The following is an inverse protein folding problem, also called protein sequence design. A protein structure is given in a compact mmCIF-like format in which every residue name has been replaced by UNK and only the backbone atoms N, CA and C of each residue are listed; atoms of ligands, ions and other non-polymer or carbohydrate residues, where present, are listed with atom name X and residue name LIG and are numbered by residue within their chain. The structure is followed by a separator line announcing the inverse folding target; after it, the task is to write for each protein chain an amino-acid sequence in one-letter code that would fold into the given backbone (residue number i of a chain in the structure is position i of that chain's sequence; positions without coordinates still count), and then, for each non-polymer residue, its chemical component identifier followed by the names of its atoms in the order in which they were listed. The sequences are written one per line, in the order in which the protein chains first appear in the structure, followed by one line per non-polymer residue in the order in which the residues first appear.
data_IF_147088364758
#
_entry.id   IF_147088364758
#
_cell.length_a   1.000
_cell.length_b   1.000
_cell.length_c   1.000
_cell.angle_alpha   90.00
_cell.angle_beta   90.00
_cell.angle_gamma   90.00
#
_symmetry.space_group_name_H-M   'P 1'
#
loop_
_entity.id
_entity.type
_entity.pdbx_description
1 polymer ?
#
# COMPACT_ATOMS: atom_id res chain seq x y z
N UNK A 1 -10.01 33.80 -33.09
CA UNK A 1 -9.28 32.17 -31.83
C UNK A 1 -10.43 30.92 -32.04
N UNK A 2 -10.86 30.23 -32.80
CA UNK A 2 -11.54 29.07 -33.11
C UNK A 2 -10.90 28.06 -31.79
N UNK A 3 -11.15 27.53 -30.79
CA UNK A 3 -11.09 26.42 -30.34
C UNK A 3 -11.65 25.17 -30.37
N UNK A 4 -11.63 24.08 -31.44
CA UNK A 4 -12.07 22.58 -31.32
C UNK A 4 -12.38 22.11 -30.37
N UNK A 5 -13.65 21.90 -30.14
CA UNK A 5 -14.43 21.08 -28.78
C UNK A 5 -13.48 19.51 -29.92
N UNK A 6 -12.58 18.52 -29.56
CA UNK A 6 -12.32 17.38 -30.20
C UNK A 6 -12.83 16.32 -29.06
N UNK A 7 -14.45 15.56 -29.08
CA UNK A 7 -14.40 14.40 -29.47
C UNK A 7 -14.78 13.40 -27.72
N UNK A 8 -15.77 14.01 -27.40
CA UNK A 8 -16.38 13.29 -26.42
C UNK A 8 -17.42 11.78 -27.09
N UNK A 9 -17.32 11.87 -28.08
CA UNK A 9 -18.10 10.86 -29.08
C UNK A 9 -17.29 9.16 -28.90
N UNK A 10 -16.26 9.79 -29.31
CA UNK A 10 -14.98 8.54 -29.77
C UNK A 10 -14.50 8.00 -27.93
N UNK A 11 -14.91 8.37 -27.14
CA UNK A 11 -14.56 7.48 -25.62
C UNK A 11 -15.53 6.13 -25.31
N UNK A 12 -16.67 6.93 -25.83
CA UNK A 12 -18.55 5.73 -25.92
C UNK A 12 -17.75 4.82 -27.02
N UNK A 13 -17.56 5.16 -28.39
CA UNK A 13 -17.33 3.96 -29.22
C UNK A 13 -16.44 3.33 -28.99
N UNK A 14 -15.51 3.31 -27.77
CA UNK A 14 -14.42 2.39 -27.45
C UNK A 14 -14.93 1.65 -26.74
N UNK A 15 -15.97 1.50 -26.03
CA UNK A 15 -17.11 0.68 -24.97
C UNK A 15 -17.80 -0.78 -25.72
N UNK A 16 -18.38 -0.22 -26.53
CA UNK A 16 -18.82 -1.05 -27.12
C UNK A 16 -18.45 -2.40 -28.11
N UNK A 17 -17.02 -1.95 -28.70
CA UNK A 17 -16.09 -3.12 -28.89
C UNK A 17 -16.06 -4.37 -27.85
N UNK A 18 -16.68 -5.13 -28.43
CA UNK A 18 -16.49 -6.79 -27.01
C UNK A 18 -14.76 -6.82 -27.69
N UNK A 19 -14.29 -7.86 -27.25
CA UNK A 19 -13.03 -8.64 -27.11
C UNK A 19 -12.81 -8.66 -28.37
N UNK A 20 -12.00 -8.46 -29.21
CA UNK A 20 -11.66 -8.67 -30.60
C UNK A 20 -10.75 -10.28 -30.16
N UNK A 21 -11.07 -11.17 -30.79
CA UNK A 21 -10.09 -12.46 -30.51
C UNK A 21 -8.65 -12.05 -31.58
N UNK A 22 -8.28 -11.71 -30.47
CA UNK A 22 -6.24 -11.65 -31.28
C UNK A 22 -6.49 -13.22 -31.63
N UNK A 23 -6.22 -13.19 -32.79
CA UNK A 23 -5.98 -14.60 -33.66
C UNK A 23 -4.05 -14.61 -32.75
N UNK A 24 -3.47 -14.72 -31.70
CA UNK A 24 -2.17 -14.79 -31.64
C UNK A 24 -1.65 -15.60 -33.03
N UNK A 25 -0.60 -15.46 -34.48
CA UNK A 25 0.09 -16.55 -35.21
C UNK A 25 1.39 -16.72 -34.44
N UNK A 26 1.43 -17.35 -33.33
CA UNK A 26 3.09 -17.45 -32.63
C UNK A 26 4.16 -17.85 -33.79
N UNK A 27 4.87 -17.28 -34.47
CA UNK A 27 5.86 -17.51 -35.13
C UNK A 27 6.93 -18.40 -34.44
N UNK A 28 6.99 -19.30 -34.53
CA UNK A 28 8.24 -19.98 -33.83
C UNK A 28 9.32 -19.23 -34.69
N UNK A 29 10.04 -18.37 -33.72
CA UNK A 29 11.79 -18.09 -33.49
C UNK A 29 12.36 -19.22 -32.97
N UNK A 30 13.34 -19.88 -34.12
CA UNK A 30 14.19 -20.71 -33.70
C UNK A 30 15.42 -19.40 -32.86
N UNK A 31 15.34 -19.42 -31.81
CA UNK A 31 16.78 -18.72 -30.83
C UNK A 31 17.89 -19.95 -30.73
N UNK A 32 18.56 -19.89 -31.51
CA UNK A 32 20.03 -20.28 -31.40
C UNK A 32 20.40 -19.76 -30.25
N UNK A 33 20.30 -21.11 -29.24
CA UNK A 33 21.02 -20.97 -27.89
C UNK A 33 22.48 -20.94 -28.25
N UNK A 34 23.04 -19.95 -28.30
CA UNK A 34 24.62 -19.84 -28.04
C UNK A 34 25.09 -19.85 -26.93
N UNK A 35 25.56 -21.19 -26.05
CA UNK A 35 25.90 -21.77 -25.22
C UNK A 35 27.33 -21.22 -24.61
N UNK A 36 27.31 -19.88 -24.56
CA UNK A 36 28.90 -19.49 -23.92
C UNK A 36 29.02 -20.16 -22.54
N UNK A 37 30.20 -20.39 -22.31
CA UNK A 37 30.59 -21.17 -21.25
C UNK A 37 30.80 -20.32 -20.06
N UNK A 38 29.87 -19.92 -18.55
CA UNK A 38 29.67 -19.20 -18.20
C UNK A 38 30.94 -19.47 -17.44
N UNK A 39 32.35 -18.37 -17.10
CA UNK A 39 33.18 -18.70 -16.33
C UNK A 39 33.08 -18.58 -15.19
N UNK A 40 32.91 -19.83 -14.17
CA UNK A 40 32.48 -19.75 -12.99
C UNK A 40 33.80 -19.16 -12.01
N UNK A 41 33.22 -17.59 -12.13
CA UNK A 41 34.06 -17.02 -10.07
C UNK A 41 34.65 -17.88 -9.48
N UNK A 42 35.33 -17.66 -8.73
CA UNK A 42 35.92 -18.88 -7.96
C UNK A 42 34.93 -18.45 -6.69
N UNK A 43 34.52 -18.95 -6.05
CA UNK A 43 33.23 -18.39 -5.13
C UNK A 43 33.59 -18.45 -3.48
N UNK A 44 35.14 -18.01 -3.72
CA UNK A 44 35.73 -18.35 -2.52
C UNK A 44 36.13 -17.15 -1.73
N UNK A 45 36.07 -15.95 -2.45
CA UNK A 45 36.46 -14.42 -1.46
C UNK A 45 35.51 -13.97 -1.10
N UNK A 46 34.40 -14.45 -0.81
CA UNK A 46 32.75 -13.62 -0.02
C UNK A 46 33.65 -13.51 1.14
N UNK A 47 33.58 -12.35 2.30
CA UNK A 47 33.38 -12.39 3.44
C UNK A 47 32.06 -13.02 3.76
N UNK A 48 32.22 -13.76 4.70
CA UNK A 48 31.42 -14.35 5.20
C UNK A 48 30.22 -13.80 5.85
N UNK A 49 28.82 -14.10 5.61
CA UNK A 49 27.73 -13.29 5.65
C UNK A 49 27.30 -13.10 7.24
N UNK A 50 28.00 -13.07 8.05
CA UNK A 50 27.95 -13.15 9.27
C UNK A 50 28.80 -11.39 9.60
N UNK A 51 30.33 -11.44 8.91
CA UNK A 51 31.31 -10.53 9.01
C UNK A 51 30.32 -8.81 8.21
N UNK A 52 29.51 -9.27 6.86
CA UNK A 52 29.32 -8.45 6.72
C UNK A 52 27.73 -7.55 7.37
N UNK A 53 27.26 -8.51 7.92
CA UNK A 53 25.79 -8.16 9.11
C UNK A 53 26.92 -7.51 10.39
N UNK A 54 28.07 -7.92 10.53
CA UNK A 54 28.47 -7.21 12.08
C UNK A 54 28.89 -5.94 11.11
N UNK A 55 29.47 -5.62 9.82
CA UNK A 55 30.14 -4.60 10.22
C UNK A 55 28.86 -3.17 9.39
N UNK A 56 27.79 -3.66 8.85
CA UNK A 56 26.36 -3.33 9.00
C UNK A 56 25.83 -3.08 10.41
N UNK A 57 25.62 -3.58 11.31
CA UNK A 57 25.61 -3.10 12.34
C UNK A 57 25.99 -2.42 13.08
N UNK A 58 27.63 -2.25 13.23
CA UNK A 58 28.36 -1.36 13.58
C UNK A 58 28.34 0.31 12.97
N UNK A 59 27.96 -0.51 11.55
CA UNK A 59 28.13 1.48 10.30
C UNK A 59 26.45 1.98 11.05
N UNK A 60 25.31 1.62 11.18
CA UNK A 60 24.09 2.05 11.93
C UNK A 60 23.98 2.17 13.18
N UNK A 61 25.11 1.20 14.19
CA UNK A 61 25.35 1.91 15.50
C UNK A 61 25.88 3.80 15.33
N UNK A 62 26.97 3.67 14.19
CA UNK A 62 27.65 5.05 14.08
C UNK A 62 26.56 5.97 13.46
N UNK A 63 25.78 5.51 12.63
CA UNK A 63 25.19 6.27 11.30
C UNK A 63 24.03 7.13 12.31
N UNK A 64 23.01 5.99 13.29
CA UNK A 64 22.07 6.64 13.53
C UNK A 64 21.78 6.99 14.56
N UNK A 65 23.22 7.66 15.70
CA UNK A 65 23.34 8.04 16.55
C UNK A 65 22.75 7.32 17.50
N UNK A 66 22.88 5.73 17.87
CA UNK A 66 22.00 4.26 18.17
C UNK A 66 22.62 4.84 20.38
N UNK A 67 22.41 4.36 20.89
CA UNK A 67 22.74 4.36 22.37
C UNK A 67 24.09 3.73 22.00
N UNK A 68 25.07 4.14 22.83
CA UNK A 68 26.69 3.85 22.49
C UNK A 68 27.00 2.32 22.89
N UNK A 69 25.87 1.73 23.95
CA UNK A 69 25.70 0.70 24.44
C UNK A 69 24.21 -0.43 24.19
N UNK A 70 23.87 -0.87 23.32
CA UNK A 70 22.57 -1.61 23.29
C UNK A 70 22.58 -2.59 23.92
N UNK A 71 21.60 -2.78 24.48
CA UNK A 71 21.11 -3.98 25.38
C UNK A 71 21.70 -4.69 24.21
N UNK A 72 21.85 -6.13 24.80
CA UNK A 72 22.42 -7.33 24.17
C UNK A 72 20.75 -8.14 23.53
N UNK A 73 20.20 -7.66 24.27
CA UNK A 73 18.16 -8.16 23.71
C UNK A 73 18.48 -7.29 22.50
N UNK A 74 18.22 -6.10 22.49
CA UNK A 74 18.51 -4.73 21.25
C UNK A 74 19.28 -5.59 20.20
N UNK A 75 20.37 -5.85 20.35
CA UNK A 75 21.47 -6.58 19.22
C UNK A 75 20.86 -7.56 18.57
N UNK A 76 20.66 -8.49 19.14
CA UNK A 76 20.01 -9.47 18.92
C UNK A 76 18.39 -9.67 18.30
N UNK A 77 17.82 -8.62 18.31
CA UNK A 77 16.49 -8.25 17.93
C UNK A 77 17.02 -7.45 16.62
N UNK A 78 18.00 -6.44 16.31
CA UNK A 78 18.30 -5.89 15.31
C UNK A 78 18.92 -6.87 14.68
N UNK A 79 19.88 -7.70 14.64
CA UNK A 79 20.64 -9.06 14.03
C UNK A 79 19.24 -9.22 13.33
N UNK A 80 18.09 -9.88 14.08
CA UNK A 80 17.32 -11.20 13.64
C UNK A 80 15.99 -9.87 12.30
N UNK A 81 15.93 -8.52 12.45
CA UNK A 81 15.46 -8.24 11.77
C UNK A 81 16.21 -7.76 10.62
N UNK A 82 17.05 -7.33 10.26
CA UNK A 82 18.60 -7.12 9.04
C UNK A 82 18.78 -8.90 8.80
N UNK A 83 18.40 -9.82 9.30
CA UNK A 83 18.59 -11.22 8.50
C UNK A 83 17.04 -11.03 8.18
N UNK A 84 15.50 -11.00 8.19
CA UNK A 84 14.81 -10.77 7.71
C UNK A 84 14.38 -9.91 6.75
N UNK A 85 15.31 -8.91 6.67
CA UNK A 85 15.54 -8.23 5.53
C UNK A 85 16.22 -8.66 4.27
N UNK A 86 17.04 -8.97 4.50
CA UNK A 86 18.27 -9.49 3.93
C UNK A 86 17.87 -10.98 2.98
N UNK A 87 17.34 -11.74 3.94
CA UNK A 87 16.75 -13.21 2.67
C UNK A 87 15.55 -12.40 2.07
N UNK A 88 14.88 -11.69 2.53
CA UNK A 88 14.09 -11.04 1.30
C UNK A 88 14.56 -10.47 0.10
N UNK A 89 16.15 -10.78 0.03
CA UNK A 89 16.63 -9.77 -1.00
C UNK A 89 17.23 -10.41 -1.45
N UNK A 90 17.55 -9.84 -3.24
CA UNK A 90 18.58 -10.91 -4.17
C UNK A 90 19.93 -9.79 -4.37
N UNK A 91 20.54 -9.89 -5.17
CA UNK A 91 22.09 -9.79 -4.93
C UNK A 91 21.59 -7.44 -4.94
N UNK A 92 20.81 -7.27 -5.41
CA UNK A 92 20.55 -5.59 -5.22
C UNK A 92 19.98 -5.44 -3.63
N UNK A 93 19.78 -6.25 -3.11
CA UNK A 93 19.06 -6.23 -2.16
C UNK A 93 19.60 -5.28 -0.68
N UNK A 94 20.77 -6.10 -0.60
CA UNK A 94 21.87 -5.14 0.68
C UNK A 94 21.81 -3.82 0.99
N UNK A 95 21.97 -2.92 -0.52
CA UNK A 95 21.73 -1.92 -0.59
C UNK A 95 20.51 -0.88 -0.22
N UNK A 96 19.40 -1.78 -0.40
CA UNK A 96 18.09 -0.95 -0.37
C UNK A 96 17.43 -1.34 1.28
N UNK A 97 17.83 -2.63 1.55
CA UNK A 97 18.14 -2.93 3.65
C UNK A 97 18.62 -1.41 3.98
N UNK A 98 19.95 -1.71 3.46
CA UNK A 98 20.76 -0.33 4.16
C UNK A 98 19.80 1.06 4.10
N UNK A 99 19.93 1.72 2.98
CA UNK A 99 19.02 2.58 2.70
C UNK A 99 17.62 2.75 3.37
N UNK A 100 16.68 1.26 3.69
CA UNK A 100 15.73 1.47 3.78
C UNK A 100 15.59 1.80 5.55
N UNK A 101 16.41 0.90 6.30
CA UNK A 101 17.36 0.98 7.72
C UNK A 101 17.97 2.48 7.97
N UNK A 102 18.60 3.04 7.29
CA UNK A 102 18.74 4.49 7.52
C UNK A 102 18.01 5.28 7.64
N UNK A 103 17.25 5.52 6.53
CA UNK A 103 16.21 6.09 6.03
C UNK A 103 15.01 6.43 7.46
N UNK A 104 14.74 5.02 7.80
CA UNK A 104 13.86 4.63 9.19
C UNK A 104 14.09 3.76 9.87
N UNK A 105 14.99 4.35 10.91
CA UNK A 105 15.55 3.01 12.14
C UNK A 105 14.66 2.96 12.81
N UNK A 106 12.99 3.19 13.21
CA UNK A 106 12.31 2.25 13.92
C UNK A 106 12.21 0.81 13.06
N UNK A 107 12.34 0.43 11.82
CA UNK A 107 12.33 -1.01 11.37
C UNK A 107 13.28 -1.46 12.31
N UNK A 108 14.13 -1.21 12.85
CA UNK A 108 14.93 -2.29 13.50
C UNK A 108 14.05 -2.58 15.09
N UNK A 109 13.60 -1.66 15.55
CA UNK A 109 12.39 -2.17 16.37
C UNK A 109 11.03 -2.84 15.92
N UNK A 110 10.92 -2.71 14.91
CA UNK A 110 9.93 -3.20 14.22
C UNK A 110 9.69 -4.91 15.03
N UNK A 111 8.52 -5.25 14.87
CA UNK A 111 8.26 -6.92 14.78
C UNK A 111 8.76 -7.74 13.22
N UNK A 112 9.53 -7.40 12.78
CA UNK A 112 9.78 -7.62 11.23
C UNK A 112 9.27 -9.35 10.79
N UNK A 113 9.28 -10.36 12.04
CA UNK A 113 9.69 -11.57 11.91
C UNK A 113 7.96 -11.55 11.62
N UNK A 114 7.11 -11.08 12.55
CA UNK A 114 5.35 -11.12 12.25
C UNK A 114 4.98 -10.40 11.01
N UNK A 115 5.70 -9.69 10.90
CA UNK A 115 5.31 -9.17 9.35
C UNK A 115 5.37 -9.64 8.41
N UNK A 116 6.71 -9.62 8.38
CA UNK A 116 7.05 -11.61 6.99
C UNK A 116 6.49 -12.49 7.01
N UNK A 117 5.97 -13.19 8.27
CA UNK A 117 5.11 -14.57 9.12
C UNK A 117 3.86 -13.91 7.82
N UNK A 118 3.07 -12.91 8.09
CA UNK A 118 2.11 -12.69 7.98
C UNK A 118 1.66 -12.14 6.29
N UNK A 119 2.15 -11.65 5.59
CA UNK A 119 2.38 -10.95 4.28
C UNK A 119 3.36 -12.52 3.63
N UNK A 120 4.12 -12.73 3.14
CA UNK A 120 4.99 -13.61 2.52
C UNK A 120 4.38 -14.89 2.69
N UNK A 121 4.44 -15.36 3.72
CA UNK A 121 4.06 -17.11 4.50
C UNK A 121 2.19 -16.87 4.51
N UNK A 122 1.77 -16.10 5.21
CA UNK A 122 0.30 -15.91 5.41
C UNK A 122 -0.44 -15.72 3.67
N UNK A 123 -0.50 -14.54 3.08
CA UNK A 123 -0.59 -14.17 2.29
C UNK A 123 -0.23 -14.25 0.71
N UNK A 124 1.14 -14.93 0.80
CA UNK A 124 1.51 -15.68 -0.55
C UNK A 124 2.37 -13.96 -1.17
N UNK A 125 2.76 -13.28 -0.76
CA UNK A 125 3.64 -12.22 -1.31
C UNK A 125 4.92 -12.29 -1.08
N UNK A 126 5.09 -12.14 -2.64
CA UNK A 126 6.90 -12.39 -3.19
C UNK A 126 8.09 -11.77 -2.09
N UNK A 127 8.61 -12.15 -1.33
CA UNK A 127 10.16 -11.55 -0.42
C UNK A 127 10.44 -10.44 -1.45
N UNK A 128 11.03 -10.19 -2.21
CA UNK A 128 10.97 -8.75 -3.19
C UNK A 128 10.31 -7.83 -2.66
N UNK A 129 8.61 -7.84 -2.84
CA UNK A 129 7.55 -6.87 -2.76
C UNK A 129 7.27 -6.90 -1.14
N UNK A 130 7.92 -7.45 -0.49
CA UNK A 130 7.81 -7.43 1.41
C UNK A 130 8.96 -6.64 1.32
N UNK A 131 10.38 -6.45 0.90
CA UNK A 131 11.58 -5.82 1.18
C UNK A 131 11.08 -4.26 0.64
N UNK A 132 10.25 -4.07 -0.57
CA UNK A 132 9.56 -3.02 -1.62
C UNK A 132 8.85 -1.98 -0.20
N UNK A 133 8.02 -3.09 0.06
CA UNK A 133 7.60 -2.45 1.41
C UNK A 133 8.20 -1.78 2.60
N UNK A 134 8.81 -2.23 3.16
CA UNK A 134 9.54 -1.87 4.17
C UNK A 134 10.47 -0.63 3.36
N UNK A 135 10.90 -0.28 2.33
CA UNK A 135 11.35 0.79 1.81
C UNK A 135 10.77 2.06 1.28
N UNK A 136 9.29 1.70 0.90
CA UNK A 136 8.54 2.49 0.46
C UNK A 136 7.32 2.83 1.08
N UNK A 137 7.08 2.24 2.69
CA UNK A 137 6.21 2.35 3.53
C UNK A 137 6.11 1.75 4.79
N UNK A 138 7.60 2.64 5.27
CA UNK A 138 8.04 1.93 6.46
C UNK A 138 7.43 2.11 7.67
N UNK A 139 6.58 3.08 7.62
CA UNK A 139 5.32 3.04 8.68
C UNK A 139 4.35 2.34 8.73
N UNK A 140 3.97 1.04 7.68
CA UNK A 140 3.03 0.20 7.81
C UNK A 140 4.13 -0.77 8.82
N UNK A 141 4.78 -0.93 9.33
CA UNK A 141 5.74 -2.10 9.66
C UNK A 141 5.98 -1.78 10.87
N UNK A 142 6.20 -0.22 11.02
CA UNK A 142 6.44 -0.14 12.72
C UNK A 142 5.55 0.56 13.23
N UNK A 143 4.75 1.45 12.91
CA UNK A 143 3.39 1.73 13.23
C UNK A 143 1.97 1.14 13.65
N UNK A 144 1.99 0.47 12.21
CA UNK A 144 1.06 -0.84 12.01
C UNK A 144 1.05 -1.70 12.82
N UNK A 145 -0.41 -2.27 12.69
CA UNK A 145 -0.65 -3.49 13.79
C UNK A 145 -1.13 -4.45 11.98
N UNK A 146 -0.70 -5.59 12.32
CA UNK A 146 -1.00 -6.94 11.54
C UNK A 146 -2.71 -7.13 11.40
N UNK A 147 -2.91 -7.18 12.58
CA UNK A 147 -4.95 -6.95 12.84
C UNK A 147 -5.36 -5.87 11.84
N UNK A 148 -5.13 -5.00 11.90
CA UNK A 148 -5.34 -3.44 11.72
C UNK A 148 -5.47 -4.08 10.21
N UNK A 149 -3.99 -4.30 9.51
CA UNK A 149 -4.14 -4.80 8.07
C UNK A 149 -4.96 -5.96 7.60
N UNK A 150 -4.86 -6.94 8.46
CA UNK A 150 -5.67 -7.93 8.22
C UNK A 150 -7.79 -7.67 7.84
N UNK A 151 -7.65 -6.80 8.91
CA UNK A 151 -9.51 -6.58 8.63
C UNK A 151 -9.75 -5.75 7.25
N UNK A 152 -8.48 -4.92 6.94
CA UNK A 152 -8.89 -4.32 6.00
C UNK A 152 -8.33 -4.90 4.61
N UNK A 153 -7.88 -6.15 4.14
CA UNK A 153 -7.82 -6.76 3.52
C UNK A 153 -9.10 -7.86 3.45
N UNK A 154 -9.55 -7.76 4.22
CA UNK A 154 -10.92 -8.94 4.88
C UNK A 154 -12.33 -8.15 4.27
N UNK A 155 -11.87 -7.02 4.20
CA UNK A 155 -12.88 -5.77 3.52
C UNK A 155 -12.60 -5.53 2.36
N UNK A 156 -11.44 -5.75 1.46
CA UNK A 156 -11.41 -5.32 0.32
C UNK A 156 -11.90 -7.14 -0.43
N UNK A 157 -11.47 -7.82 -0.06
CA UNK A 157 -12.25 -9.24 0.02
C UNK A 157 -13.52 -9.38 -0.01
N UNK A 158 -14.76 -8.79 0.73
CA UNK A 158 -15.94 -8.88 1.20
C UNK A 158 -16.37 -7.74 0.11
N UNK A 159 -15.53 -6.83 -0.34
CA UNK A 159 -15.99 -6.21 -1.69
C UNK A 159 -16.09 -6.58 -3.22
N UNK A 160 -15.13 -8.04 -3.25
CA UNK A 160 -15.20 -9.55 -4.32
C UNK A 160 -13.64 -8.96 -4.76
N UNK A 161 -12.62 -8.59 -3.71
CA UNK A 161 -11.49 -8.88 -4.27
C UNK A 161 -10.40 -9.79 -4.50
N UNK A 162 -10.18 -10.31 -5.50
CA UNK A 162 -9.00 -11.80 -5.32
C UNK A 162 -7.65 -11.72 -4.51
N UNK A 163 -7.23 -12.20 -3.62
CA UNK A 163 -5.84 -12.20 -3.13
C UNK A 163 -4.76 -11.93 -3.82
N UNK A 164 -4.77 -11.85 -5.27
CA UNK A 164 -4.04 -11.59 -6.09
C UNK A 164 -4.05 -10.11 -6.52
N UNK A 165 -5.26 -9.92 -6.63
CA UNK A 165 -5.52 -8.48 -6.81
C UNK A 165 -5.01 -7.39 -5.49
N UNK A 166 -5.75 -7.44 -4.25
CA UNK A 166 -4.92 -6.92 -3.30
C UNK A 166 -3.55 -7.03 -3.46
N UNK A 167 -3.08 -8.00 -3.59
CA UNK A 167 -1.18 -7.96 -3.39
C UNK A 167 -0.75 -7.11 -4.61
N UNK A 168 -1.44 -7.11 -5.85
CA UNK A 168 -0.50 -6.55 -6.78
C UNK A 168 -0.82 -4.92 -6.77
N UNK A 169 -2.63 -4.23 -6.37
CA UNK A 169 -2.90 -3.20 -6.09
C UNK A 169 -2.72 -2.06 -4.72
N UNK A 170 -3.60 -3.58 -4.20
CA UNK A 170 -3.16 -2.46 -2.34
C UNK A 170 -1.94 -2.60 -1.77
N UNK A 171 -1.35 -3.78 -1.88
CA UNK A 171 0.04 -4.05 -1.13
C UNK A 171 0.90 -3.28 -1.91
N UNK A 172 1.22 -3.84 -3.39
CA UNK A 172 2.23 -2.63 -4.23
C UNK A 172 2.48 -1.50 -4.56
N UNK A 173 0.89 -0.93 -4.47
CA UNK A 173 0.87 0.35 -4.98
C UNK A 173 0.08 1.82 -3.72
N UNK A 174 -0.81 1.38 -2.83
CA UNK A 174 -1.18 1.76 -1.77
C UNK A 174 -1.16 1.07 -0.10
N UNK A 175 0.20 0.67 -0.11
CA UNK A 175 0.39 0.12 1.54
C UNK A 175 -0.51 0.66 2.89
N UNK A 176 -0.27 2.40 2.46
CA UNK A 176 -0.94 2.76 3.52
C UNK A 176 -2.22 2.92 3.85
N UNK A 177 -3.19 2.15 3.29
CA UNK A 177 -4.51 1.87 3.21
C UNK A 177 -4.62 0.82 4.44
N UNK A 178 -3.28 0.04 4.58
CA UNK A 178 -3.54 -1.20 5.34
C UNK A 178 -3.19 -0.40 7.02
N UNK A 179 -2.79 0.51 7.13
CA UNK A 179 -2.95 1.51 8.38
C UNK A 179 -4.18 1.76 8.69
N UNK A 180 -4.77 1.60 7.55
CA UNK A 180 -7.00 2.64 8.11
C UNK A 180 -7.60 1.96 9.06
N UNK A 181 -7.93 2.44 9.87
CA UNK A 181 -9.13 1.91 10.65
C UNK A 181 -10.21 1.05 10.17
N UNK A 182 -10.49 0.10 10.10
CA UNK A 182 -11.92 -0.03 9.33
C UNK A 182 -13.27 0.68 9.62
N UNK A 183 -13.52 0.98 11.07
CA UNK A 183 -15.02 1.68 11.80
C UNK A 183 -14.42 3.34 11.49
N UNK A 184 -13.29 3.64 11.91
CA UNK A 184 -12.82 5.32 12.32
C UNK A 184 -12.71 5.46 11.10
N UNK A 185 -11.95 4.94 9.83
CA UNK A 185 -11.79 5.82 8.86
C UNK A 185 -12.33 5.02 7.54
N UNK A 186 -12.48 3.93 7.55
CA UNK A 186 -13.09 3.08 6.09
C UNK A 186 -14.72 3.94 6.32
N UNK A 187 -14.98 3.16 7.18
CA UNK A 187 -17.01 2.71 7.61
C UNK A 187 -17.70 4.17 6.91
N UNK A 188 -16.64 5.70 8.00
CA UNK A 188 -17.48 6.78 7.58
C UNK A 188 -17.63 7.23 5.99
N UNK A 189 -16.31 6.94 5.08
CA UNK A 189 -16.18 7.63 3.67
C UNK A 189 -17.26 6.51 2.83
N UNK A 190 -17.58 4.97 3.51
CA UNK A 190 -18.65 4.32 2.51
C UNK A 190 -20.12 5.00 3.17
N UNK A 191 -20.45 5.28 4.41
CA UNK A 191 -21.60 5.60 4.82
C UNK A 191 -21.91 7.06 3.99
N UNK A 192 -21.04 8.00 3.80
CA UNK A 192 -20.92 9.00 3.05
C UNK A 192 -21.39 8.86 1.63
N UNK A 193 -20.49 7.73 0.57
CA UNK A 193 -20.65 7.55 -0.56
C UNK A 193 -22.13 6.63 -0.57
N UNK A 194 -23.03 5.93 0.09
CA UNK A 194 -24.18 5.06 0.34
C UNK A 194 -24.98 6.49 0.49
N UNK A 195 -24.81 7.66 0.92
CA UNK A 195 -25.91 8.84 1.31
C UNK A 195 -26.20 9.27 -0.08
N UNK A 196 -24.39 8.97 -1.08
CA UNK A 196 -24.85 9.77 -2.32
C UNK A 196 -25.02 8.73 -3.30
N UNK A 197 -25.81 7.31 -3.03
CA UNK A 197 -26.34 6.95 -4.01
C UNK A 197 -25.29 5.88 -4.57
N UNK A 198 -24.15 6.17 -4.18
CA UNK A 198 -22.66 5.11 -4.59
C UNK A 198 -22.64 4.43 -3.99
N UNK A 199 -23.66 3.11 -4.23
CA UNK A 199 -23.58 1.54 -3.92
C UNK A 199 -22.83 0.42 -4.49
N UNK A 200 -23.14 -0.97 -3.98
CA UNK A 200 -23.16 -2.06 -4.82
C UNK A 200 -21.55 -1.90 -6.16
N UNK A 201 -21.91 -2.37 -6.89
CA UNK A 201 -21.10 -2.22 -7.89
C UNK A 201 -20.40 -0.92 -8.38
N UNK A 202 -21.32 0.20 -8.36
CA UNK A 202 -20.11 1.26 -8.47
C UNK A 202 -19.32 1.68 -7.47
N UNK A 203 -20.04 1.28 -6.36
CA UNK A 203 -19.20 1.50 -5.04
C UNK A 203 -17.69 0.81 -5.36
N UNK A 204 -17.89 -0.29 -5.70
CA UNK A 204 -16.96 -1.56 -6.35
C UNK A 204 -16.04 -1.46 -7.21
N UNK A 205 -16.25 -0.17 -7.85
CA UNK A 205 -15.20 0.28 -9.64
C UNK A 205 -14.56 1.63 -8.72
N UNK A 206 -15.30 2.41 -8.07
CA UNK A 206 -14.65 3.09 -7.26
C UNK A 206 -13.61 3.33 -6.38
N UNK A 207 -14.10 1.87 -5.55
CA UNK A 207 -12.68 2.10 -4.60
C UNK A 207 -12.08 1.32 -5.42
N UNK A 208 -12.13 0.42 -6.27
CA UNK A 208 -10.93 -0.36 -7.62
C UNK A 208 -10.34 0.72 -8.25
N UNK A 209 -10.67 1.56 -8.53
CA UNK A 209 -10.29 2.60 -9.59
C UNK A 209 -9.21 3.70 -8.83
N UNK A 210 -10.00 4.36 -7.99
CA UNK A 210 -9.32 4.91 -6.90
C UNK A 210 -9.50 4.56 -5.26
N UNK A 211 -8.08 3.68 -4.97
CA UNK A 211 -8.26 3.41 -3.47
C UNK A 211 -7.88 4.33 -2.60
N UNK A 212 -7.44 5.59 -3.00
CA UNK A 212 -6.93 7.22 -2.15
C UNK A 212 -8.61 7.76 -1.91
N UNK A 213 -9.61 7.22 -2.16
CA UNK A 213 -11.02 7.37 -1.86
C UNK A 213 -11.23 7.43 0.04
N UNK A 214 -10.13 6.39 0.45
CA UNK A 214 -10.43 6.96 1.92
C UNK A 214 -9.49 7.55 2.67
N UNK A 215 -8.47 8.23 1.47
CA UNK A 215 -7.72 9.12 2.47
C UNK A 215 -8.10 10.75 2.99
N UNK A 216 -8.15 10.94 3.75
CA UNK A 216 -8.94 12.72 4.61
C UNK A 216 -9.48 13.76 3.41
N UNK A 217 -9.28 13.89 2.44
CA UNK A 217 -9.41 14.22 1.64
C UNK A 217 -10.49 13.66 0.19
N UNK A 218 -11.38 13.01 1.15
CA UNK A 218 -11.96 11.91 0.00
C UNK A 218 -13.51 12.72 -0.10
N UNK A 219 -13.56 13.82 0.13
CA UNK A 219 -14.87 14.58 -0.08
C UNK A 219 -14.34 15.71 -0.72
N UNK A 220 -13.24 16.23 -1.44
CA UNK A 220 -12.53 16.80 -2.46
C UNK A 220 -12.87 15.49 -3.67
N UNK A 221 -12.67 14.43 -3.82
CA UNK A 221 -12.50 13.30 -4.94
C UNK A 221 -13.81 13.23 -5.02
N UNK A 222 -14.71 12.90 -4.67
CA UNK A 222 -16.66 12.31 -4.35
C UNK A 222 -16.44 13.94 -5.53
N UNK A 223 -16.74 15.11 -5.09
CA UNK A 223 -16.81 16.17 -5.68
C UNK A 223 -16.44 16.53 -7.23
N UNK A 224 -15.49 15.69 -7.61
CA UNK A 224 -14.60 15.64 -8.60
C UNK A 224 -15.82 14.57 -9.43
N UNK A 225 -15.81 13.65 -8.64
CA UNK A 225 -16.36 12.66 -9.62
C UNK A 225 -17.91 12.83 -9.97
N UNK A 226 -18.38 13.76 -9.22
CA UNK A 226 -19.70 14.04 -9.00
C UNK A 226 -20.05 15.34 -10.36
N UNK A 227 -19.48 15.79 -10.32
CA UNK A 227 -18.86 16.86 -11.59
C UNK A 227 -19.16 16.22 -13.13
N UNK A 228 -18.49 14.70 -12.97
CA UNK A 228 -17.93 13.70 -13.82
C UNK A 228 -19.05 13.33 -14.22
N UNK A 229 -20.38 12.94 -13.67
CA UNK A 229 -21.18 11.38 -13.79
C UNK A 229 -20.79 10.41 -13.45
N UNK A 230 -19.39 10.17 -12.90
CA UNK A 230 -19.00 8.65 -12.87
C UNK A 230 -19.61 8.29 -11.46
N UNK A 231 -19.48 6.71 -11.59
CA UNK A 231 -19.45 5.79 -10.51
C UNK A 231 -20.84 6.15 -9.90
N UNK A 232 -22.08 6.35 -10.21
CA UNK A 232 -23.38 6.77 -9.82
C UNK A 232 -23.28 8.15 -9.07
N UNK A 233 -22.79 8.52 -8.84
CA UNK A 233 -22.08 9.83 -8.14
C UNK A 233 -23.05 11.14 -9.51
N UNK A 234 -24.21 11.22 -9.24
CA UNK A 234 -24.86 12.36 -10.10
C UNK A 234 -25.31 13.03 -9.42
N UNK A 235 -25.11 15.01 -9.65
CA UNK A 235 -25.41 15.78 -9.44
C UNK A 235 -27.23 16.30 -9.46
N UNK A 236 -27.55 15.51 -10.47
CA UNK A 236 -28.91 16.12 -10.55
C UNK A 236 -29.93 15.24 -10.05
N UNK A 237 -29.34 14.50 -9.57
CA UNK A 237 -31.13 13.66 -8.85
C UNK A 237 -31.69 14.14 -7.68
N UNK A 238 -31.72 15.74 -7.62
CA UNK A 238 -33.14 16.48 -6.96
C UNK A 238 -33.97 17.09 -7.62
N UNK A 239 -35.04 16.36 -8.22
CA UNK A 239 -36.45 16.90 -7.97
C UNK A 239 -37.19 16.29 -8.56
N UNK A 240 -37.83 15.45 -8.05
CA UNK A 240 -38.97 14.43 -8.84
C UNK A 240 -39.35 13.47 -8.17
N UNK A 241 -40.02 14.21 -6.75
CA UNK A 241 -41.34 14.13 -6.19
C UNK A 241 -41.82 13.72 -5.22
N UNK A 242 -40.55 12.98 -3.96
CA UNK A 242 -41.11 12.75 -2.40
C UNK A 242 -40.17 13.17 -2.01
N UNK A 243 -40.62 14.11 -0.71
CA UNK A 243 -41.02 15.05 0.69
C UNK A 243 -40.19 13.87 1.51
N UNK A 244 -38.47 13.32 1.68
CA UNK A 244 -37.90 12.88 2.56
C UNK A 244 -37.28 13.72 3.53
N UNK A 245 -38.01 14.47 4.88
CA UNK A 245 -37.64 15.36 5.58
C UNK A 245 -36.54 14.62 6.12
N UNK A 246 -35.46 14.44 5.97
CA UNK A 246 -34.10 13.94 7.17
C UNK A 246 -33.73 15.14 8.11
N UNK A 247 -34.34 15.15 9.25
CA UNK A 247 -33.47 15.85 10.48
C UNK A 247 -32.32 15.73 10.65
N UNK A 248 -31.31 16.73 10.17
CA UNK A 248 -30.00 16.96 10.52
C UNK A 248 -29.87 17.29 11.88
N UNK A 249 -29.93 16.42 12.24
CA UNK A 249 -29.04 15.56 14.04
C UNK A 249 -27.95 14.80 13.65
N UNK A 250 -27.00 15.34 13.41
CA UNK A 250 -24.89 14.68 13.80
C UNK A 250 -24.89 15.92 14.36
N UNK A 251 -24.77 16.28 15.60
CA UNK A 251 -23.91 17.01 16.42
C UNK A 251 -22.39 16.66 16.56
N UNK A 252 -21.78 16.77 15.65
CA UNK A 252 -20.05 16.10 16.03
C UNK A 252 -19.29 17.05 16.83
N UNK A 253 -19.71 17.08 18.19
CA UNK A 253 -18.79 17.93 18.99
C UNK A 253 -17.57 17.92 18.93
N UNK A 254 -17.14 19.12 18.70
CA UNK A 254 -15.59 19.22 18.22
C UNK A 254 -14.92 19.51 19.90
N UNK A 255 -14.34 18.17 20.73
CA UNK A 255 -13.84 18.17 21.95
C UNK A 255 -12.18 18.76 21.57
N UNK A 256 -11.99 20.02 21.38
CA UNK A 256 -10.59 20.57 22.07
C UNK A 256 -10.23 20.21 23.33
N UNK A 257 -9.94 19.27 23.75
CA UNK A 257 -8.96 19.02 24.79
C UNK A 257 -8.01 19.50 24.65
N UNK A 258 -7.69 21.11 25.30
CA UNK A 258 -6.12 21.75 25.76
C UNK A 258 -6.22 21.09 27.49
N UNK A 259 -4.92 20.66 27.42
CA UNK A 259 -4.63 20.37 29.42
C UNK A 259 -3.14 21.14 28.94
N UNK A 260 -3.55 22.30 29.73
CA UNK A 260 -1.96 22.49 30.03
C UNK A 260 -2.00 22.50 31.30
N UNK A 261 -0.81 21.57 31.68
CA UNK A 261 -0.21 21.18 33.16
C UNK A 261 1.24 21.78 33.19
N UNK A 262 1.21 23.43 33.50
CA UNK A 262 2.41 23.39 34.96
C UNK A 262 2.88 22.71 35.09
N UNK A 263 4.46 22.33 35.87
CA UNK A 263 4.29 22.10 36.87
C UNK A 263 6.19 22.56 37.15
N UNK A 264 6.43 23.64 37.98
CA UNK A 264 7.04 24.34 38.63
C UNK A 264 7.40 24.00 40.01
N UNK A 265 8.36 23.37 40.44
CA UNK A 265 9.27 23.09 41.83
C UNK A 265 9.79 21.70 41.96
#
# INVERSE_FOLDING_TARGET
MHNQVLGHRDFIQRLKQGPQRVTVVTRARHVASSSQPVKAYPSSLLPSRRIQLEHLTYELINNLALPAEPSPVDLQRWSKNIDVLHDVHGVAGAERVRRAVLSNPSLLSADLELWHSFFVVGFGLPADSFAKLATDCPNLLTDGNVFTAGSCMLFFKSMGWRNKDIKQRIIGYYPRLLLLDRRRDIDPVLGFLERMDCRGENLRLLVWEFPRIFDKDYRRHVRKFQYLGMYGLSMYRTKGGENVTFAADIDIGGGAGGSGGAFMA
#
